data_IF_915779551895
#
_entry.id   IF_915779551895
#
_cell.length_a   1.000
_cell.length_b   1.000
_cell.length_c   1.000
_cell.angle_alpha   90.00
_cell.angle_beta   90.00
_cell.angle_gamma   90.00
#
_symmetry.space_group_name_H-M   'P 1'
#
loop_
_entity.id
_entity.type
_entity.pdbx_description
1 polymer ?
#
# COMPACT_ATOMS: atom_id res chain seq x y z
N UNK A 1 18.95 2.11 -9.20
CA UNK A 1 17.15 2.30 -10.04
C UNK A 1 16.40 2.03 -8.75
N UNK A 2 15.88 3.73 -8.34
CA UNK A 2 14.92 4.53 -7.91
C UNK A 2 13.60 4.31 -8.61
N UNK A 3 12.44 3.37 -7.84
CA UNK A 3 11.29 3.29 -7.98
C UNK A 3 10.34 4.03 -6.90
N UNK A 4 9.80 5.19 -7.51
CA UNK A 4 8.37 5.97 -6.75
C UNK A 4 7.28 5.74 -6.63
N UNK A 5 6.38 4.83 -5.58
CA UNK A 5 5.19 4.82 -6.11
C UNK A 5 4.23 5.80 -4.87
N UNK A 6 3.86 6.43 -5.48
CA UNK A 6 2.67 7.46 -4.95
C UNK A 6 1.54 6.66 -4.20
N UNK A 7 1.72 7.10 -2.73
CA UNK A 7 0.21 6.34 -1.83
C UNK A 7 -0.56 7.25 -1.22
N UNK A 8 -1.43 7.55 -1.38
CA UNK A 8 -2.90 8.26 -0.90
C UNK A 8 -2.89 8.09 0.42
N UNK A 9 -2.52 9.21 1.34
CA UNK A 9 -2.74 9.29 2.94
C UNK A 9 -4.24 10.02 3.18
N UNK A 10 -4.26 10.82 1.97
CA UNK A 10 -5.70 11.08 1.98
C UNK A 10 -5.84 11.82 0.71
N UNK A 11 -7.37 10.93 0.26
CA UNK A 11 -7.57 11.86 -1.28
C UNK A 11 -8.88 12.11 -0.92
N UNK A 12 -9.28 13.47 -1.79
CA UNK A 12 -10.46 14.31 -1.83
C UNK A 12 -11.59 13.45 -3.26
N UNK A 13 -12.42 13.47 -3.58
CA UNK A 13 -13.38 13.46 -4.32
C UNK A 13 -13.98 14.68 -5.13
N UNK A 14 -13.54 15.63 -5.85
CA UNK A 14 -13.75 17.00 -6.05
C UNK A 14 -14.65 17.10 -7.60
N UNK A 15 -15.73 17.95 -7.68
CA UNK A 15 -16.32 17.82 -8.50
C UNK A 15 -16.39 19.48 -8.73
N UNK A 16 -16.37 19.53 -10.24
CA UNK A 16 -16.29 20.29 -10.91
C UNK A 16 -17.37 20.77 -12.04
N UNK A 17 -17.72 22.04 -12.19
CA UNK A 17 -18.88 22.16 -13.59
C UNK A 17 -18.24 22.89 -14.86
N UNK A 18 -19.03 22.99 -16.15
CA UNK A 18 -18.48 23.49 -16.95
C UNK A 18 -17.11 24.21 -17.14
N UNK A 19 -17.23 24.97 -16.14
CA UNK A 19 -16.49 26.46 -16.10
C UNK A 19 -15.06 26.01 -15.27
N UNK A 20 -15.06 24.38 -15.15
CA UNK A 20 -13.76 24.40 -14.08
C UNK A 20 -14.36 24.58 -12.50
N UNK A 21 -15.42 25.60 -12.28
CA UNK A 21 -15.65 25.68 -10.86
C UNK A 21 -16.44 24.78 -9.74
N UNK A 22 -15.57 24.63 -8.68
CA UNK A 22 -15.85 23.62 -7.58
C UNK A 22 -17.33 23.65 -7.29
N UNK A 23 -18.21 22.73 -7.66
CA UNK A 23 -19.10 22.02 -6.71
C UNK A 23 -19.95 21.05 -5.86
N UNK A 24 -18.72 20.48 -5.41
CA UNK A 24 -18.54 20.14 -4.08
C UNK A 24 -17.57 19.17 -3.78
N UNK A 25 -17.17 19.62 -2.90
CA UNK A 25 -15.87 18.04 -2.76
C UNK A 25 -15.88 17.08 -1.17
N UNK A 26 -15.59 16.23 -1.40
CA UNK A 26 -15.60 15.08 0.33
C UNK A 26 -14.33 13.89 0.19
N UNK A 27 -14.22 13.92 1.61
CA UNK A 27 -12.71 13.23 1.96
C UNK A 27 -12.91 11.53 0.97
N UNK A 28 -12.39 10.98 0.74
CA UNK A 28 -12.72 9.87 0.16
C UNK A 28 -12.20 8.48 1.89
N UNK A 29 -13.21 7.40 1.67
CA UNK A 29 -12.85 6.33 2.71
C UNK A 29 -11.47 6.24 2.63
N UNK A 30 -10.79 5.83 1.26
CA UNK A 30 -9.82 5.30 0.99
C UNK A 30 -8.86 5.92 1.87
N UNK A 31 -7.48 5.38 2.70
CA UNK A 31 -6.77 6.19 2.73
C UNK A 31 -5.43 4.57 3.00
N UNK A 32 -4.26 5.09 2.73
CA UNK A 32 -3.16 4.16 2.58
C UNK A 32 -1.97 4.74 3.03
N UNK A 33 -0.70 3.65 3.48
CA UNK A 33 0.19 3.93 3.89
C UNK A 33 1.38 3.25 3.27
N UNK A 34 2.63 3.00 4.73
CA UNK A 34 3.89 2.37 3.78
C UNK A 34 3.69 1.17 3.49
N UNK A 35 2.73 -0.18 4.49
CA UNK A 35 2.33 -1.25 3.73
C UNK A 35 1.83 -1.32 2.64
N UNK A 36 1.16 -0.33 1.69
CA UNK A 36 0.97 -0.25 0.10
C UNK A 36 2.34 -0.71 -0.47
N UNK A 37 3.28 -0.64 -0.25
CA UNK A 37 4.70 -0.94 -0.52
C UNK A 37 4.84 -3.22 -1.00
N UNK A 38 3.93 -3.84 -0.07
CA UNK A 38 3.87 -4.94 -0.35
C UNK A 38 3.29 -5.47 -1.66
N UNK A 39 2.16 -4.74 -1.60
CA UNK A 39 1.13 -4.79 -2.80
C UNK A 39 1.47 -4.51 -4.08
N UNK A 40 3.05 -3.95 -3.98
CA UNK A 40 3.92 -3.71 -5.49
C UNK A 40 5.14 -4.89 -5.56
N UNK A 41 5.59 -5.16 -4.60
CA UNK A 41 6.91 -6.11 -4.38
C UNK A 41 6.57 -7.00 -4.70
N UNK A 42 5.14 -7.87 -4.27
CA UNK A 42 4.66 -8.86 -4.62
C UNK A 42 4.84 -9.43 -6.21
N UNK A 43 5.11 -8.99 -7.38
CA UNK A 43 5.97 -8.63 -8.90
C UNK A 43 6.97 -8.78 -8.77
N UNK A 44 7.52 -8.13 -7.69
CA UNK A 44 8.95 -8.12 -7.71
C UNK A 44 9.80 -8.43 -6.51
N UNK A 45 9.07 -9.69 -6.07
CA UNK A 45 10.06 -9.61 -4.46
C UNK A 45 11.00 -9.90 -3.90
N UNK A 46 11.95 -10.22 -4.38
CA UNK A 46 13.45 -10.01 -4.93
C UNK A 46 14.17 -8.68 -5.00
N UNK A 47 13.85 -8.05 -5.47
CA UNK A 47 13.89 -6.63 -6.15
C UNK A 47 15.08 -5.76 -5.36
N UNK A 48 14.56 -6.10 -3.84
CA UNK A 48 15.53 -5.10 -2.82
C UNK A 48 16.78 -6.31 -2.55
N UNK A 49 17.07 -6.96 -3.56
CA UNK A 49 18.24 -7.54 -2.63
C UNK A 49 19.05 -7.06 -3.68
N UNK A 50 18.95 -6.81 -4.92
CA UNK A 50 19.83 -5.29 -5.55
C UNK A 50 20.38 -4.58 -5.18
N UNK A 51 22.01 -4.12 -4.52
CA UNK A 51 22.44 -3.16 -3.97
C UNK A 51 21.81 -1.75 -4.42
N UNK A 52 21.84 -1.93 -5.60
CA UNK A 52 21.12 -0.62 -6.91
C UNK A 52 19.74 -0.30 -7.27
N UNK A 53 19.25 -1.19 -6.07
CA UNK A 53 17.46 -1.26 -6.66
C UNK A 53 16.64 -0.55 -5.21
N UNK A 54 16.44 0.22 -4.99
CA UNK A 54 15.29 1.13 -4.22
C UNK A 54 13.96 1.40 -4.54
N UNK A 55 13.01 1.11 -3.69
CA UNK A 55 11.87 1.66 -3.61
C UNK A 55 11.30 2.50 -2.72
N UNK A 56 10.18 3.59 -3.00
CA UNK A 56 10.61 4.97 -2.00
C UNK A 56 8.56 4.96 -2.31
N UNK A 57 8.18 4.78 -0.80
CA UNK A 57 6.67 5.65 -0.65
C UNK A 57 6.17 7.20 -0.72
N UNK A 58 6.34 7.49 -1.51
CA UNK A 58 5.92 8.80 -1.53
C UNK A 58 4.60 9.29 -0.86
N UNK A 59 4.21 9.47 0.37
CA UNK A 59 3.33 9.79 0.73
C UNK A 59 2.12 10.84 0.60
N UNK A 60 1.14 10.98 -0.22
CA UNK A 60 0.49 12.09 -1.14
C UNK A 60 -1.02 12.49 -0.22
N UNK A 61 -1.28 13.78 -0.49
CA UNK A 61 -2.52 14.30 -0.25
C UNK A 61 -2.85 14.54 -1.76
N UNK A 62 -3.87 13.94 -2.17
CA UNK A 62 -4.32 14.10 -3.87
C UNK A 62 -6.00 14.47 -3.65
N UNK A 63 -6.25 15.13 -4.95
CA UNK A 63 -7.47 15.75 -5.46
C UNK A 63 -7.89 14.45 -6.47
N UNK A 64 -8.86 14.20 -6.42
CA UNK A 64 -9.71 13.47 -7.52
C UNK A 64 -10.33 14.04 -8.59
N UNK A 65 -10.73 14.97 -9.37
CA UNK A 65 -11.19 15.94 -9.95
C UNK A 65 -12.61 15.51 -10.99
N UNK A 66 -13.43 15.08 -11.17
CA UNK A 66 -14.42 14.80 -11.63
C UNK A 66 -15.43 16.06 -12.68
N UNK A 67 -14.86 15.59 -13.91
CA UNK A 67 -15.87 16.94 -14.56
C UNK A 67 -17.83 16.89 -14.26
N UNK A 68 -18.11 17.54 -15.00
CA UNK A 68 -19.71 17.32 -15.18
C UNK A 68 -19.89 15.80 -15.97
N UNK A 69 -21.64 15.51 -15.55
CA UNK A 69 -21.99 14.35 -15.67
C UNK A 69 -21.77 14.48 -17.54
N UNK A 70 -21.63 13.11 -18.25
CA UNK A 70 -22.05 13.31 -19.33
C UNK A 70 -23.44 12.84 -19.67
N UNK A 71 -24.09 13.60 -20.06
CA UNK A 71 -25.32 13.65 -20.89
C UNK A 71 -26.54 13.45 -20.00
N UNK A 72 -27.20 12.50 -20.59
CA UNK A 72 -28.99 11.41 -19.93
C UNK A 72 -28.63 10.81 -18.79
N UNK A 73 -27.36 10.42 -18.21
CA UNK A 73 -27.32 9.49 -17.33
C UNK A 73 -26.04 10.55 -16.07
N UNK A 74 -27.37 11.41 -15.43
CA UNK A 74 -26.79 12.24 -14.33
C UNK A 74 -25.78 11.51 -13.15
N UNK A 75 -25.85 9.86 -13.34
CA UNK A 75 -24.83 9.53 -12.32
C UNK A 75 -23.48 8.86 -12.91
N UNK A 76 -22.93 9.07 -14.31
CA UNK A 76 -22.13 8.60 -14.76
C UNK A 76 -20.94 9.80 -14.80
N UNK A 77 -20.15 10.07 -14.24
CA UNK A 77 -19.03 11.06 -14.62
C UNK A 77 -17.64 10.66 -15.34
N UNK A 78 -17.47 11.38 -15.47
CA UNK A 78 -15.80 10.85 -16.50
C UNK A 78 -14.96 10.50 -15.63
N UNK A 79 -13.84 9.95 -16.28
CA UNK A 79 -12.96 9.30 -14.92
C UNK A 79 -11.97 10.44 -14.60
N UNK A 80 -11.77 10.55 -12.95
CA UNK A 80 -11.14 11.83 -12.53
C UNK A 80 -9.81 11.72 -12.65
N UNK A 81 -9.39 13.52 -12.96
CA UNK A 81 -8.06 13.85 -13.10
C UNK A 81 -7.62 14.18 -11.68
N UNK A 82 -6.16 13.17 -11.74
CA UNK A 82 -5.13 13.28 -10.46
C UNK A 82 -4.53 14.50 -10.32
N UNK A 83 -4.56 15.51 -9.45
CA UNK A 83 -3.69 16.12 -8.64
C UNK A 83 -2.92 16.31 -7.28
N UNK A 84 -2.07 16.07 -7.22
CA UNK A 84 -1.09 16.50 -6.49
C UNK A 84 -1.21 17.41 -5.80
N UNK A 85 -1.94 17.30 -4.40
CA UNK A 85 -1.95 18.24 -3.64
C UNK A 85 -1.00 18.87 -2.98
N UNK A 86 -0.23 17.49 -1.90
CA UNK A 86 0.56 17.91 -1.54
C UNK A 86 1.80 16.48 -1.25
N UNK A 87 3.06 16.67 -1.22
CA UNK A 87 3.73 15.50 -0.76
C UNK A 87 3.99 15.58 0.50
N UNK A 88 3.06 15.00 1.25
CA UNK A 88 3.36 14.63 3.35
C UNK A 88 4.45 14.25 3.45
N UNK A 89 4.81 13.21 2.95
CA UNK A 89 6.40 12.30 3.89
C UNK A 89 6.62 11.32 2.69
N UNK A 90 7.98 10.66 2.63
CA UNK A 90 8.74 9.63 1.97
C UNK A 90 8.76 8.77 2.65
N UNK A 91 8.73 7.41 2.56
CA UNK A 91 9.57 6.09 3.22
C UNK A 91 10.14 5.40 2.12
N UNK A 92 11.67 5.58 2.05
CA UNK A 92 12.47 4.24 1.48
C UNK A 92 13.07 3.11 1.78
N UNK A 93 12.93 2.24 1.28
CA UNK A 93 13.61 0.97 1.41
C UNK A 93 14.42 0.67 0.15
N UNK A 94 15.83 -0.24 0.74
CA UNK A 94 17.07 -0.53 -0.31
C UNK A 94 17.16 -1.51 -0.14
N UNK A 95 17.04 -2.24 1.38
CA UNK A 95 17.57 -3.40 1.96
C UNK A 95 16.30 -4.32 2.47
N UNK A 96 16.15 -5.62 2.41
CA UNK A 96 14.99 -6.57 2.82
C UNK A 96 14.89 -6.05 3.92
N UNK A 97 15.96 -5.88 4.91
CA UNK A 97 16.08 -5.67 6.48
C UNK A 97 14.84 -4.58 7.01
N UNK A 98 15.13 -3.62 5.83
CA UNK A 98 13.94 -1.89 6.43
C UNK A 98 12.87 -2.67 5.99
N UNK A 99 12.49 -3.75 4.98
CA UNK A 99 10.94 -3.84 5.24
C UNK A 99 10.25 -4.49 6.94
N UNK A 100 11.71 -5.30 7.12
CA UNK A 100 11.04 -6.35 8.65
C UNK A 100 10.75 -4.90 9.85
N UNK A 101 11.37 -3.73 9.61
CA UNK A 101 10.58 -2.38 10.65
C UNK A 101 9.08 -2.27 10.27
N UNK A 102 8.63 -2.35 9.08
CA UNK A 102 7.21 -2.55 9.03
C UNK A 102 6.14 -3.66 9.88
N UNK A 103 7.21 -5.04 10.14
CA UNK A 103 6.12 -5.60 11.01
C UNK A 103 6.00 -5.71 12.42
N UNK A 104 4.31 -5.83 13.08
CA UNK A 104 3.92 -5.13 14.03
C UNK A 104 5.09 -5.97 15.40
N UNK A 105 5.56 -5.01 16.74
CA UNK A 105 6.23 -5.56 17.54
C UNK A 105 5.76 -6.46 18.24
N UNK A 106 6.26 -7.71 18.75
CA UNK A 106 5.11 -8.34 19.83
C UNK A 106 4.33 -9.63 19.12
N UNK A 107 4.34 -10.04 18.10
CA UNK A 107 3.60 -10.97 17.48
C UNK A 107 4.30 -12.53 18.16
N UNK A 108 3.36 -12.42 18.19
CA UNK A 108 3.48 -14.42 18.88
C UNK A 108 3.77 -15.37 17.90
N UNK A 109 4.91 -16.04 18.02
CA UNK A 109 5.94 -16.91 17.17
C UNK A 109 4.60 -18.42 17.35
N UNK A 110 4.56 -19.09 16.36
CA UNK A 110 4.85 -19.42 15.31
C UNK A 110 2.85 -18.19 14.79
N UNK A 111 3.32 -17.24 13.99
CA UNK A 111 2.33 -16.52 13.56
C UNK A 111 1.79 -16.88 12.13
N UNK A 112 0.59 -16.89 11.98
CA UNK A 112 -0.19 -16.86 10.30
C UNK A 112 -0.91 -15.41 9.95
N UNK A 113 -0.89 -15.34 8.28
CA UNK A 113 -1.30 -14.58 7.86
C UNK A 113 -2.68 -13.29 8.36
N UNK A 114 -2.93 -14.54 8.99
CA UNK A 114 -4.71 -13.73 9.57
C UNK A 114 -4.19 -12.53 11.06
N UNK A 115 -3.07 -13.50 11.68
CA UNK A 115 -2.83 -12.65 12.88
C UNK A 115 -1.87 -11.50 12.42
N UNK A 116 -1.28 -11.87 11.39
CA UNK A 116 -0.24 -10.46 10.82
C UNK A 116 -1.59 -9.61 10.33
N UNK A 117 -2.55 -9.51 9.59
CA UNK A 117 -3.51 -8.73 9.18
C UNK A 117 -4.28 -7.91 10.95
N UNK A 118 -4.64 -8.59 11.46
CA UNK A 118 -5.13 -7.80 12.73
C UNK A 118 -3.89 -7.15 13.56
N UNK A 119 -2.64 -7.75 13.41
CA UNK A 119 -1.45 -6.63 13.91
C UNK A 119 -1.36 -5.61 13.74
N UNK A 120 -1.34 -5.46 12.17
CA UNK A 120 -0.95 -4.52 11.36
C UNK A 120 -2.43 -3.74 11.35
N UNK A 121 -3.58 -4.11 11.35
CA UNK A 121 -4.75 -3.25 10.99
C UNK A 121 -5.13 -2.96 8.97
N UNK A 122 -4.74 -4.38 8.63
CA UNK A 122 -4.71 -4.51 6.87
C UNK A 122 -5.83 -5.43 6.70
N UNK A 123 -6.08 -5.47 5.81
CA UNK A 123 -6.53 -6.67 4.38
C UNK A 123 -5.99 -8.22 5.03
N UNK A 124 -6.78 -8.82 5.01
CA UNK A 124 -6.12 -10.52 4.44
C UNK A 124 -4.92 -10.66 3.41
N UNK A 125 -5.50 -9.45 2.35
CA UNK A 125 -4.60 -9.89 1.35
C UNK A 125 -3.45 -9.40 1.32
N UNK A 126 -2.99 -8.22 1.77
CA UNK A 126 -2.25 -7.04 2.33
C UNK A 126 -1.27 -8.06 3.29
N UNK A 127 -1.92 -8.80 4.18
CA UNK A 127 -1.30 -9.36 5.19
C UNK A 127 -0.45 -10.66 4.26
N UNK A 128 -1.31 -11.16 3.61
CA UNK A 128 -0.47 -12.55 2.78
C UNK A 128 0.67 -11.88 1.99
N UNK A 129 0.25 -10.64 1.33
CA UNK A 129 1.57 -9.79 0.32
C UNK A 129 2.93 -9.92 1.29
N UNK A 130 2.52 -9.20 2.22
CA UNK A 130 3.37 -9.16 3.40
C UNK A 130 4.54 -10.68 3.64
N UNK A 131 3.67 -11.46 4.24
CA UNK A 131 4.44 -12.41 4.83
C UNK A 131 5.00 -13.38 3.41
N UNK A 132 4.31 -13.08 2.02
CA UNK A 132 4.77 -13.88 0.82
C UNK A 132 6.37 -13.12 0.53
N UNK A 133 5.81 -11.32 0.56
CA UNK A 133 7.39 -10.75 0.24
C UNK A 133 8.46 -10.97 1.21
N UNK A 134 8.07 -10.63 2.50
CA UNK A 134 9.05 -10.77 3.55
C UNK A 134 9.88 -12.33 3.93
N UNK A 135 9.18 -13.35 3.34
CA UNK A 135 9.46 -14.84 3.12
C UNK A 135 10.47 -14.94 1.94
N UNK A 136 10.11 -14.56 0.92
CA UNK A 136 10.84 -14.52 -0.41
C UNK A 136 12.32 -14.24 -0.37
N UNK A 137 12.12 -12.83 0.82
CA UNK A 137 13.45 -12.07 0.67
C UNK A 137 14.13 -12.97 2.38
N UNK A 138 13.73 -13.81 2.53
CA UNK A 138 14.17 -14.48 3.94
C UNK A 138 14.20 -14.00 5.44
N UNK A 139 12.71 -12.77 5.38
CA UNK A 139 13.12 -11.96 6.82
C UNK A 139 11.93 -12.99 7.48
N UNK A 140 11.48 -13.57 6.96
CA UNK A 140 10.17 -14.79 7.44
C UNK A 140 10.64 -16.26 7.11
N UNK A 141 10.73 -16.99 7.92
CA UNK A 141 10.94 -18.45 7.44
C UNK A 141 9.65 -19.34 7.92
N UNK A 142 9.32 -19.92 6.86
CA UNK A 142 8.07 -21.81 7.57
C UNK A 142 8.09 -21.97 8.61
N UNK A 143 7.08 -21.96 9.45
CA UNK A 143 7.37 -22.54 10.76
C UNK A 143 6.33 -23.80 11.05
N UNK A 144 5.49 -24.23 9.90
CA UNK A 144 4.36 -24.93 9.84
C UNK A 144 3.42 -24.41 9.24
N UNK A 145 2.39 -25.38 9.62
CA UNK A 145 1.00 -25.00 9.10
C UNK A 145 -0.42 -25.39 9.85
N UNK A 146 -1.25 -24.37 9.78
CA UNK A 146 -2.49 -24.15 10.02
C UNK A 146 -3.57 -24.78 9.47
N UNK A 147 -4.02 -25.98 9.05
CA UNK A 147 -4.85 -25.99 8.52
C UNK A 147 -3.87 -26.07 6.82
N UNK A 148 -4.68 -25.12 5.92
CA UNK A 148 -4.30 -25.20 4.41
C UNK A 148 -2.82 -23.09 4.80
N UNK A 149 -3.29 -23.24 5.68
CA UNK A 149 -2.28 -21.60 6.52
C UNK A 149 -1.39 -21.86 6.85
N UNK A 150 -0.38 -21.45 6.18
CA UNK A 150 1.36 -21.09 6.30
C UNK A 150 1.67 -20.41 7.66
N UNK A 151 2.23 -20.94 9.06
CA UNK A 151 2.76 -20.34 9.63
C UNK A 151 4.03 -20.10 9.41
N UNK A 152 4.53 -19.13 9.97
CA UNK A 152 5.96 -17.74 10.04
C UNK A 152 6.78 -17.96 11.63
N UNK A 153 7.86 -17.34 11.25
CA UNK A 153 8.94 -16.95 12.48
C UNK A 153 9.95 -16.01 11.91
N UNK A 154 10.30 -14.87 12.61
CA UNK A 154 11.47 -14.62 12.31
C UNK A 154 12.37 -14.75 12.41
N UNK A 155 12.83 -14.93 10.73
CA UNK A 155 14.21 -15.47 10.35
C UNK A 155 15.22 -14.57 11.46
N UNK A 156 15.67 -15.95 12.33
CA UNK A 156 16.91 -15.40 13.37
C UNK A 156 17.99 -14.92 12.53
N UNK A 157 18.50 -14.05 12.26
CA UNK A 157 19.94 -13.23 11.65
C UNK A 157 20.73 -13.25 12.94
#
# INVERSE_FOLDING_TARGET
MLVVHPVAVERRVVRVDERGEVVGARRSPKRDGPLAVFDELVFVPRALEHEHFAVEIALTREDVVHGPPDGRRRRRRPAGRRHLVELVDRVRFEQPAQLAALLPGGLEEPFGARDLAAALGVTLLRAQHCAYVLRALGVLAIAGKRGNALLYRIGRR
#
